data_IF_947922002156
#
_entry.id   IF_947922002156
#
_cell.length_a   1.000
_cell.length_b   1.000
_cell.length_c   1.000
_cell.angle_alpha   90.00
_cell.angle_beta   90.00
_cell.angle_gamma   90.00
#
_symmetry.space_group_name_H-M   'P 1'
#
loop_
_entity.id
_entity.type
_entity.pdbx_description
1 polymer ?
#
# COMPACT_ATOMS: atom_id res chain seq x y z
N UNK A 1 36.60 4.29 -23.15
CA UNK A 1 35.68 4.89 -21.60
C UNK A 1 36.87 5.35 -21.03
N UNK A 2 36.87 6.69 -20.33
CA UNK A 2 37.81 6.94 -19.46
C UNK A 2 36.19 6.64 -17.87
N UNK A 3 37.59 6.45 -16.55
CA UNK A 3 37.13 6.06 -15.62
C UNK A 3 35.97 7.11 -14.96
N UNK A 4 36.39 8.27 -15.32
CA UNK A 4 35.39 9.27 -14.61
C UNK A 4 34.11 8.93 -15.98
N UNK A 5 34.14 8.88 -17.35
CA UNK A 5 32.67 8.18 -18.01
C UNK A 5 32.10 7.22 -17.56
N UNK A 6 32.81 6.16 -16.91
CA UNK A 6 32.15 5.16 -16.70
C UNK A 6 31.90 4.83 -15.16
N UNK A 7 32.26 6.34 -14.49
CA UNK A 7 31.22 6.52 -13.13
C UNK A 7 29.69 7.21 -13.34
N UNK A 8 29.73 7.73 -14.33
CA UNK A 8 28.58 8.64 -14.29
C UNK A 8 27.74 7.85 -15.38
N UNK A 9 27.81 7.07 -16.37
CA UNK A 9 27.25 6.53 -16.84
C UNK A 9 26.67 5.30 -15.77
N UNK A 10 27.30 4.82 -15.06
CA UNK A 10 26.49 3.94 -13.50
C UNK A 10 25.69 4.58 -12.74
N UNK A 11 25.81 6.21 -12.69
CA UNK A 11 25.09 6.62 -11.90
C UNK A 11 24.02 7.20 -12.26
N UNK A 12 23.86 7.90 -13.70
CA UNK A 12 22.59 7.72 -14.48
C UNK A 12 21.62 6.62 -14.76
N UNK A 13 22.26 5.15 -14.56
CA UNK A 13 22.16 3.66 -15.14
C UNK A 13 21.33 3.39 -13.02
N UNK A 14 21.63 3.95 -12.29
CA UNK A 14 20.82 3.86 -10.85
C UNK A 14 20.02 4.90 -10.75
N UNK A 15 20.03 5.90 -11.07
CA UNK A 15 19.27 6.94 -11.19
C UNK A 15 17.62 6.74 -11.64
N UNK A 16 18.27 6.01 -12.97
CA UNK A 16 16.64 5.49 -14.48
C UNK A 16 16.03 4.38 -13.26
N UNK A 17 17.01 3.47 -12.77
CA UNK A 17 16.05 2.33 -11.98
C UNK A 17 15.55 2.89 -11.29
N UNK A 18 15.88 3.61 -10.06
CA UNK A 18 14.77 4.37 -9.34
C UNK A 18 14.00 4.66 -9.61
N UNK A 19 13.98 6.10 -10.58
CA UNK A 19 12.95 6.65 -11.33
C UNK A 19 11.73 5.04 -12.12
N UNK A 20 12.28 4.11 -12.20
CA UNK A 20 11.41 3.68 -12.85
C UNK A 20 10.54 2.39 -11.45
N UNK A 21 11.51 2.30 -10.49
CA UNK A 21 10.69 1.75 -9.27
C UNK A 21 9.67 2.72 -8.69
N UNK A 22 9.70 3.91 -8.56
CA UNK A 22 8.84 4.77 -8.31
C UNK A 22 7.72 5.28 -8.79
N UNK A 23 7.67 4.71 -10.32
CA UNK A 23 6.67 4.77 -10.84
C UNK A 23 5.58 3.07 -10.80
N UNK A 24 6.87 2.59 -10.77
CA UNK A 24 5.88 1.50 -10.37
C UNK A 24 5.59 1.27 -8.85
N UNK A 25 5.96 1.64 -7.90
CA UNK A 25 5.10 1.75 -6.59
C UNK A 25 4.01 2.62 -6.55
N UNK A 26 4.22 3.81 -7.38
CA UNK A 26 3.13 4.76 -7.75
C UNK A 26 1.76 4.10 -8.26
N UNK A 27 2.28 2.92 -9.40
CA UNK A 27 0.90 2.63 -9.79
C UNK A 27 0.22 1.32 -8.74
N UNK A 28 1.39 0.91 -7.70
CA UNK A 28 0.88 0.02 -7.23
C UNK A 28 -0.12 0.90 -5.59
N UNK A 29 0.49 2.19 -5.41
CA UNK A 29 -0.27 2.75 -4.58
C UNK A 29 -1.59 3.32 -5.23
N UNK A 30 -1.83 3.87 -6.23
CA UNK A 30 -3.38 4.29 -7.01
C UNK A 30 -4.10 3.04 -6.83
N UNK A 31 -3.29 1.60 -7.19
CA UNK A 31 -3.91 0.68 -7.46
C UNK A 31 -5.06 0.57 -5.89
N UNK A 32 -4.03 0.37 -4.92
CA UNK A 32 -4.47 0.27 -3.46
C UNK A 32 -5.56 1.42 -3.21
N UNK A 33 -5.58 2.16 -3.75
CA UNK A 33 -6.81 3.41 -3.44
C UNK A 33 -7.72 3.23 -4.40
N UNK A 34 -7.84 2.65 -5.91
CA UNK A 34 -8.36 2.39 -6.41
C UNK A 34 -9.43 1.27 -5.84
N UNK A 35 -8.86 0.54 -5.18
CA UNK A 35 -9.72 -0.72 -4.52
C UNK A 35 -10.61 -0.46 -3.17
N UNK A 36 -9.40 0.86 -2.62
CA UNK A 36 -10.59 0.91 -1.58
C UNK A 36 -11.65 1.89 -1.72
N UNK A 37 -11.43 3.27 -3.25
CA UNK A 37 -12.84 3.45 -3.27
C UNK A 37 -13.87 2.42 -4.07
N UNK A 38 -13.20 1.63 -4.81
CA UNK A 38 -14.14 0.58 -5.36
C UNK A 38 -15.39 -0.47 -3.96
N UNK A 39 -14.34 -0.36 -2.92
CA UNK A 39 -15.10 -0.99 -1.68
C UNK A 39 -16.22 0.06 -1.18
N UNK A 40 -15.52 1.23 -1.07
CA UNK A 40 -16.90 2.65 -0.75
C UNK A 40 -18.11 2.46 -1.66
N UNK A 41 -17.79 2.13 -2.76
CA UNK A 41 -18.64 2.22 -3.97
C UNK A 41 -19.72 1.04 -3.51
N UNK A 42 -19.44 -0.04 -3.22
CA UNK A 42 -20.17 -1.38 -3.29
C UNK A 42 -20.90 -1.40 -1.57
N UNK A 43 -19.84 -0.48 -0.85
CA UNK A 43 -20.70 -0.11 0.56
C UNK A 43 -21.84 0.56 0.11
N UNK A 44 -21.99 1.19 -0.70
CA UNK A 44 -23.35 2.23 -0.54
C UNK A 44 -24.27 1.99 -1.12
N UNK A 45 -23.90 1.02 -2.11
CA UNK A 45 -25.09 0.35 -3.13
C UNK A 45 -25.59 -1.14 -2.10
N UNK A 46 -24.75 -1.52 -0.94
CA UNK A 46 -25.15 -2.28 -0.22
C UNK A 46 -26.37 -1.53 1.05
N UNK A 47 -25.63 -0.39 1.74
CA UNK A 47 -26.72 0.43 1.95
C UNK A 47 -27.90 0.58 1.31
N UNK A 48 -28.10 0.92 0.22
CA UNK A 48 -29.18 1.04 -0.58
C UNK A 48 -30.36 -0.12 -0.41
N UNK A 49 -29.75 -1.53 -0.73
CA UNK A 49 -30.28 -2.96 -0.51
C UNK A 49 -30.78 -2.82 1.12
N UNK A 50 -30.18 -2.70 2.05
CA UNK A 50 -30.69 -2.46 3.24
C UNK A 50 -31.85 -1.70 3.55
N UNK A 51 -31.42 -0.56 3.03
CA UNK A 51 -33.01 0.42 3.19
C UNK A 51 -33.86 0.02 2.81
N UNK A 52 -34.03 -0.73 1.41
CA UNK A 52 -35.13 -1.20 0.86
C UNK A 52 -35.77 -2.22 1.24
N UNK A 53 -35.07 -3.21 2.19
CA UNK A 53 -35.43 -4.25 3.29
C UNK A 53 -36.16 -3.50 4.67
N UNK A 54 -35.68 -2.50 5.24
CA UNK A 54 -35.87 -1.82 6.85
C UNK A 54 -37.39 -1.86 7.02
N UNK A 55 -38.57 -2.39 6.24
CA UNK A 55 -40.09 -2.43 6.79
C UNK A 55 -40.09 -4.11 6.99
N UNK A 56 -39.61 -4.55 6.45
CA UNK A 56 -39.66 -6.22 6.85
C UNK A 56 -38.43 -6.65 7.92
N UNK A 57 -37.57 -6.48 8.38
CA UNK A 57 -36.33 -6.55 8.94
C UNK A 57 -35.67 -5.35 9.76
N UNK A 58 -36.35 -4.84 10.34
CA UNK A 58 -36.05 -3.29 10.53
C UNK A 58 -34.67 -3.34 11.82
N UNK A 59 -34.60 -4.47 12.88
CA UNK A 59 -33.54 -4.25 13.55
C UNK A 59 -32.38 -5.13 12.73
N UNK A 60 -32.58 -6.43 12.20
CA UNK A 60 -31.25 -6.90 11.30
C UNK A 60 -31.09 -5.20 10.50
N UNK A 61 -31.88 -5.14 9.44
CA UNK A 61 -31.22 -3.81 8.72
C UNK A 61 -30.35 -2.72 9.50
N UNK A 62 -30.94 -2.39 10.84
CA UNK A 62 -29.81 -1.35 11.24
C UNK A 62 -28.43 -2.31 11.91
N UNK A 63 -28.59 -3.31 12.10
CA UNK A 63 -27.30 -4.01 12.59
C UNK A 63 -26.29 -3.81 11.21
N UNK A 64 -26.68 -4.75 10.19
CA UNK A 64 -25.94 -4.74 8.75
C UNK A 64 -25.43 -3.50 8.56
N UNK A 65 -26.69 -2.42 8.70
CA UNK A 65 -26.45 -1.10 8.20
C UNK A 65 -24.84 -0.25 8.99
N UNK A 66 -25.06 -0.69 10.62
CA UNK A 66 -23.80 0.09 11.98
C UNK A 66 -22.54 -0.88 10.72
N UNK A 67 -22.61 -2.47 10.35
CA UNK A 67 -21.39 -3.15 10.14
C UNK A 67 -20.85 -2.64 9.00
N UNK A 68 -21.81 -2.03 7.86
CA UNK A 68 -21.47 -1.55 6.35
C UNK A 68 -20.87 -0.36 6.82
N UNK A 69 -21.09 0.51 7.64
CA UNK A 69 -20.30 1.95 8.12
C UNK A 69 -19.48 2.13 8.77
N UNK A 70 -18.88 1.06 9.37
CA UNK A 70 -17.80 0.75 10.00
C UNK A 70 -16.46 0.50 8.57
N UNK A 71 -17.56 -0.54 8.06
CA UNK A 71 -16.50 -0.54 6.62
C UNK A 71 -15.87 0.74 6.33
N UNK A 72 -17.02 1.69 5.61
CA UNK A 72 -16.81 2.67 5.24
C UNK A 72 -16.03 3.55 5.89
N UNK A 73 -15.72 3.58 7.14
CA UNK A 73 -14.72 4.12 8.04
C UNK A 73 -13.55 3.90 8.10
N UNK A 74 -13.39 2.46 7.88
CA UNK A 74 -12.14 1.88 7.66
C UNK A 74 -11.40 2.35 6.10
N UNK A 75 -12.25 2.06 5.34
CA UNK A 75 -12.06 2.49 3.57
C UNK A 75 -11.56 4.24 3.93
N UNK A 76 -12.13 4.73 3.97
CA UNK A 76 -11.89 6.38 4.68
C UNK A 76 -10.80 6.82 5.52
N UNK A 77 -9.93 5.94 6.38
CA UNK A 77 -9.10 6.20 7.35
C UNK A 77 -8.05 5.78 6.70
N UNK A 78 -8.37 4.67 5.38
CA UNK A 78 -7.17 4.52 4.28
C UNK A 78 -6.33 5.43 3.36
N UNK A 79 -7.69 7.06 3.52
CA UNK A 79 -7.25 7.91 2.95
C UNK A 79 -6.40 9.37 3.62
N UNK A 80 -6.63 9.08 5.27
CA UNK A 80 -5.83 9.73 5.76
C UNK A 80 -4.85 10.30 5.47
N UNK A 81 -3.78 11.55 5.35
CA UNK A 81 -2.56 11.96 4.89
C UNK A 81 -1.92 11.19 5.45
N UNK A 82 -0.36 10.11 5.39
CA UNK A 82 0.13 10.02 5.79
C UNK A 82 1.48 11.10 5.55
N UNK A 83 2.06 12.05 6.02
CA UNK A 83 3.27 12.70 6.21
C UNK A 83 4.41 11.82 6.22
N UNK A 84 5.45 11.99 4.62
CA UNK A 84 6.81 10.90 5.04
C UNK A 84 7.37 10.62 6.40
N UNK A 85 7.58 12.12 7.24
CA UNK A 85 8.41 12.22 8.34
C UNK A 85 7.87 11.06 9.88
N UNK A 86 6.50 10.95 9.56
CA UNK A 86 5.78 10.17 10.39
C UNK A 86 5.48 8.16 9.85
N UNK A 87 5.80 8.35 8.40
CA UNK A 87 6.45 6.98 7.57
C UNK A 87 7.22 6.14 8.33
N UNK A 88 7.99 7.58 7.79
CA UNK A 88 9.77 6.78 8.29
C UNK A 88 10.64 6.92 9.60
N UNK A 89 9.64 7.36 10.66
CA UNK A 89 9.93 7.16 11.97
C UNK A 89 8.93 6.06 12.86
N UNK A 90 8.35 5.22 12.46
CA UNK A 90 7.42 3.81 12.32
C UNK A 90 9.21 2.83 12.85
N UNK A 91 9.01 2.35 14.01
CA UNK A 91 9.92 1.52 14.23
C UNK A 91 9.32 0.18 13.64
N UNK A 92 9.45 -0.15 12.20
CA UNK A 92 9.60 -1.96 11.83
C UNK A 92 10.20 -2.36 12.53
N UNK A 93 9.75 -4.25 11.63
CA UNK A 93 10.56 -4.93 12.07
C UNK A 93 11.88 -4.93 11.66
N UNK A 94 12.50 -5.48 12.59
CA UNK A 94 14.42 -4.95 12.22
C UNK A 94 14.43 -6.42 11.04
N UNK A 95 15.34 -5.68 10.10
CA UNK A 95 16.02 -5.90 9.03
C UNK A 95 16.23 -7.32 9.21
N UNK A 96 16.40 -8.35 8.71
CA UNK A 96 16.44 -9.44 7.93
C UNK A 96 17.49 -9.94 7.20
N UNK A 97 18.85 -10.05 7.89
CA UNK A 97 20.13 -9.76 6.81
C UNK A 97 19.95 -11.69 6.32
N UNK A 98 19.39 -12.77 6.94
CA UNK A 98 19.25 -13.67 6.14
C UNK A 98 17.80 -13.67 4.74
N UNK A 99 16.91 -12.67 4.92
CA UNK A 99 16.17 -12.86 3.80
C UNK A 99 16.43 -12.56 2.59
N UNK A 100 16.26 -13.32 1.46
CA UNK A 100 16.08 -12.72 0.20
C UNK A 100 15.16 -11.68 0.23
N UNK A 101 15.35 -10.49 -0.38
CA UNK A 101 14.37 -9.20 -0.56
C UNK A 101 14.14 -9.43 -2.43
N UNK A 102 13.28 -9.12 -2.69
CA UNK A 102 12.69 -8.70 -4.07
C UNK A 102 12.97 -7.25 -3.98
N UNK A 103 13.86 -6.30 -4.54
CA UNK A 103 14.30 -5.21 -4.46
C UNK A 103 13.15 -4.43 -5.39
N UNK A 104 12.34 -5.11 -5.97
CA UNK A 104 11.36 -4.20 -7.02
C UNK A 104 9.79 -4.45 -6.59
N UNK A 105 9.34 -5.14 -5.31
CA UNK A 105 8.23 -5.53 -4.88
C UNK A 105 8.00 -4.76 -3.45
N UNK A 106 7.05 -3.55 -3.66
CA UNK A 106 6.54 -2.36 -2.32
C UNK A 106 6.53 -3.45 -1.49
N UNK A 107 6.44 -4.47 -1.05
CA UNK A 107 6.22 -5.03 0.40
C UNK A 107 7.45 -5.34 0.76
N UNK A 108 8.37 -6.18 -0.14
CA UNK A 108 9.48 -6.45 0.08
C UNK A 108 10.82 -4.85 0.82
N UNK A 109 10.38 -4.44 -0.18
CA UNK A 109 11.06 -2.80 -0.15
C UNK A 109 10.57 -2.11 1.67
N UNK A 110 9.28 -2.40 1.70
CA UNK A 110 8.58 -1.74 3.25
C UNK A 110 9.13 -2.32 4.13
N UNK A 111 9.57 -3.61 4.04
CA UNK A 111 10.45 -4.61 5.11
C UNK A 111 11.67 -4.35 5.29
N UNK A 112 12.09 -3.57 4.40
CA UNK A 112 13.43 -3.09 4.82
C UNK A 112 13.82 -2.36 5.77
N UNK A 113 12.61 -1.18 5.17
CA UNK A 113 12.31 -0.42 6.53
C UNK A 113 13.55 0.89 6.45
N UNK A 114 14.80 1.09 5.65
CA UNK A 114 15.54 1.68 6.31
C UNK A 114 16.31 1.82 4.50
N UNK A 115 16.88 3.20 4.06
CA UNK A 115 16.82 3.77 2.92
C UNK A 115 18.35 3.56 2.30
N UNK A 116 19.08 3.27 2.96
CA UNK A 116 20.74 2.73 3.38
C UNK A 116 21.47 1.87 2.90
N UNK A 117 20.08 0.74 3.70
CA UNK A 117 20.02 -0.51 3.43
C UNK A 117 19.67 -0.74 2.08
N UNK A 118 17.99 -0.40 1.73
CA UNK A 118 17.63 -0.81 0.45
C UNK A 118 18.74 -0.33 -0.98
N UNK A 119 19.48 1.04 -0.94
CA UNK A 119 20.21 1.37 -2.00
C UNK A 119 21.32 0.76 -1.96
N UNK A 120 22.03 -0.15 -0.69
CA UNK A 120 22.85 -0.95 -0.85
C UNK A 120 22.87 -2.39 -0.97
N UNK A 121 21.59 -2.83 -0.84
CA UNK A 121 21.16 -4.15 -1.71
C UNK A 121 20.89 -4.10 -3.05
N UNK A 122 20.29 -2.85 -3.68
CA UNK A 122 20.28 -2.50 -4.97
C UNK A 122 21.61 -2.24 -5.48
N UNK A 123 22.58 -1.73 -5.55
CA UNK A 123 24.06 -1.50 -5.86
C UNK A 123 25.18 -2.87 -5.09
N UNK A 124 24.61 -3.82 -4.64
CA UNK A 124 25.48 -4.96 -4.62
C UNK A 124 24.63 -5.84 -5.50
N UNK A 125 22.96 -6.30 -5.49
CA UNK A 125 22.43 -7.10 -6.16
C UNK A 125 22.05 -6.75 -7.93
N UNK A 126 22.34 -5.77 -8.30
CA UNK A 126 21.93 -5.38 -9.77
C UNK A 126 23.44 -4.74 -10.00
N UNK A 127 24.29 -4.08 -9.82
CA UNK A 127 25.44 -3.40 -9.95
C UNK A 127 26.40 -3.73 -9.03
N UNK A 128 27.31 -5.23 -8.82
CA UNK A 128 27.73 -5.34 -8.17
C UNK A 128 28.74 -4.73 -7.28
N UNK A 129 28.07 -3.56 -6.52
CA UNK A 129 28.71 -2.53 -5.58
C UNK A 129 29.44 -1.37 -6.24
N UNK A 130 29.64 -1.37 -7.76
CA UNK A 130 29.96 -0.41 -8.11
C UNK A 130 29.68 0.87 -8.51
N UNK A 131 27.99 0.73 -8.45
CA UNK A 131 27.47 1.90 -8.82
C UNK A 131 27.38 3.21 -8.01
N UNK A 132 27.62 4.69 -8.40
CA UNK A 132 27.91 5.62 -7.84
C UNK A 132 26.44 5.99 -7.28
N UNK A 133 26.53 6.61 -6.29
CA UNK A 133 24.78 6.96 -5.77
C UNK A 133 25.08 8.63 -5.57
N UNK A 134 24.32 9.02 -6.39
CA UNK A 134 23.86 10.00 -6.20
C UNK A 134 23.59 11.15 -5.12
N UNK A 135 23.06 12.37 -5.06
CA UNK A 135 22.23 13.06 -4.20
C UNK A 135 20.90 12.55 -4.65
N UNK A 136 20.53 12.63 -6.27
CA UNK A 136 18.67 12.63 -6.27
C UNK A 136 19.00 10.98 -6.79
N UNK A 137 19.59 9.99 -6.64
CA UNK A 137 19.12 8.60 -6.26
C UNK A 137 19.25 8.42 -4.94
N UNK A 138 19.40 9.23 -4.03
CA UNK A 138 19.19 8.90 -2.36
C UNK A 138 17.89 9.34 -2.30
N UNK A 139 17.16 11.03 -3.16
CA UNK A 139 16.00 11.37 -2.89
C UNK A 139 14.95 10.34 -3.58
N UNK A 140 15.27 9.90 -4.60
CA UNK A 140 14.51 8.91 -5.01
C UNK A 140 14.08 7.73 -4.82
N UNK A 141 15.21 6.79 -3.94
CA UNK A 141 15.01 6.10 -2.69
C UNK A 141 14.65 5.99 -1.84
N UNK A 142 14.39 7.11 -1.01
CA UNK A 142 13.48 7.64 -0.01
C UNK A 142 11.66 7.75 -0.58
N UNK A 143 11.69 8.52 -1.75
CA UNK A 143 10.35 8.28 -2.24
C UNK A 143 9.92 7.23 -2.81
N UNK A 144 10.71 5.92 -3.21
CA UNK A 144 10.19 4.61 -3.89
C UNK A 144 9.80 4.06 -2.11
N UNK A 145 10.85 4.36 -0.96
CA UNK A 145 10.68 3.90 0.32
C UNK A 145 9.04 3.88 0.70
N UNK A 146 9.11 5.54 0.97
CA UNK A 146 7.65 6.19 1.42
C UNK A 146 6.63 5.67 0.73
N UNK A 147 6.87 5.16 -0.26
CA UNK A 147 5.84 5.00 -1.41
C UNK A 147 5.20 3.49 -0.62
N UNK A 148 6.09 2.66 -0.82
CA UNK A 148 6.18 1.56 -0.88
C UNK A 148 5.56 1.21 0.53
N UNK A 149 5.73 2.29 1.79
CA UNK A 149 5.02 1.90 3.10
C UNK A 149 3.55 2.65 3.44
N UNK A 150 3.62 3.80 2.35
CA UNK A 150 1.82 3.95 2.20
C UNK A 150 1.13 2.93 1.30
N UNK A 151 1.64 2.47 0.31
CA UNK A 151 1.07 1.66 -0.33
C UNK A 151 1.07 -0.10 0.49
N UNK A 152 1.43 -0.34 1.63
CA UNK A 152 1.57 -1.39 2.39
C UNK A 152 0.04 -0.62 3.09
N UNK A 153 0.32 -0.05 4.13
CA UNK A 153 -0.90 0.64 5.00
C UNK A 153 -2.19 0.47 4.46
N UNK A 154 -2.06 1.47 2.99
CA UNK A 154 -3.36 1.14 2.69
C UNK A 154 -4.04 -0.35 1.88
N UNK A 155 -2.91 -1.06 1.81
CA UNK A 155 -3.51 -2.72 1.75
C UNK A 155 -3.81 -3.36 2.80
N UNK A 156 -3.39 -2.35 4.01
CA UNK A 156 -3.44 -3.12 5.58
C UNK A 156 -4.75 -2.68 5.29
N UNK A 157 -5.51 -1.77 5.80
CA UNK A 157 -6.91 -1.00 5.46
C UNK A 157 -8.14 -1.53 5.29
N UNK A 158 -7.73 -1.97 4.07
CA UNK A 158 -8.56 -2.59 2.61
C UNK A 158 -8.80 -4.07 3.08
N UNK A 159 -7.98 -4.82 3.39
CA UNK A 159 -7.73 -5.90 4.32
C UNK A 159 -8.91 -6.10 5.45
N UNK A 160 -8.39 -4.90 6.48
CA UNK A 160 -9.72 -4.87 7.41
C UNK A 160 -11.36 -4.54 7.34
N UNK A 161 -10.68 -3.93 6.21
CA UNK A 161 -12.82 -2.95 5.39
C UNK A 161 -13.40 -4.36 4.37
N UNK A 162 -12.31 -4.96 3.74
CA UNK A 162 -12.61 -6.16 3.22
C UNK A 162 -13.68 -7.41 4.02
N UNK A 163 -13.10 -7.69 5.23
CA UNK A 163 -13.87 -8.63 6.02
C UNK A 163 -14.81 -8.15 6.70
N UNK A 164 -15.14 -6.87 7.02
CA UNK A 164 -15.98 -6.53 7.44
C UNK A 164 -17.01 -6.39 6.48
N UNK A 165 -17.16 -6.15 5.55
CA UNK A 165 -17.64 -6.01 4.48
C UNK A 165 -18.43 -7.83 4.10
N UNK A 166 -17.34 -8.69 4.27
CA UNK A 166 -17.93 -9.70 4.45
C UNK A 166 -18.59 -10.41 5.32
N UNK A 167 -18.61 -9.47 6.42
CA UNK A 167 -19.40 -10.32 7.43
C UNK A 167 -20.77 -9.05 7.16
N UNK A 168 -20.68 -7.89 6.61
CA UNK A 168 -22.08 -7.17 6.42
C UNK A 168 -22.91 -8.16 5.41
N UNK A 169 -22.57 -8.74 4.38
CA UNK A 169 -22.74 -9.48 3.24
C UNK A 169 -23.33 -10.86 3.77
N UNK A 170 -22.68 -11.32 4.82
CA UNK A 170 -23.45 -12.68 5.45
C UNK A 170 -24.78 -12.71 5.86
N UNK A 171 -24.33 -11.24 6.85
CA UNK A 171 -25.68 -10.63 7.53
C UNK A 171 -26.99 -10.60 6.39
N UNK A 172 -26.31 -9.82 5.37
CA UNK A 172 -28.08 -9.11 4.30
C UNK A 172 -28.60 -10.67 3.37
N UNK A 173 -27.62 -11.72 3.51
CA UNK A 173 -27.85 -12.49 3.18
C UNK A 173 -29.09 -13.53 4.00
N UNK A 174 -28.65 -13.50 5.52
CA UNK A 174 -29.18 -13.99 6.06
C UNK A 174 -30.98 -13.40 6.35
N UNK A 175 -31.07 -11.77 6.60
CA UNK A 175 -31.83 -11.48 6.02
C UNK A 175 -33.21 -11.56 5.24
N UNK A 176 -32.35 -11.39 3.79
CA UNK A 176 -33.43 -11.80 2.43
C UNK A 176 -33.53 -13.98 2.88
N UNK A 177 -32.96 -14.56 3.82
CA UNK A 177 -33.81 -15.91 4.06
C UNK A 177 -34.95 -15.56 5.08
N UNK A 178 -34.92 -14.90 5.88
CA UNK A 178 -35.47 -15.16 6.93
C UNK A 178 -36.76 -14.06 6.79
N UNK A 179 -36.63 -12.80 5.87
CA UNK A 179 -37.89 -12.21 5.67
C UNK A 179 -38.68 -13.02 4.20
#
# INVERSE_FOLDING_TARGET
>A
MNIEEIGKDMEQNLEEHLEKQLERVNRWLSFAEAKNVGLIAANIAMLAVIIGLFQEAPVFCVVAGIITLISCALCLISFMPNLSSEVLSRKKQKYDSQKEYNLIYYKDIDEIGNVKTYVELINKKYYEGKASVSNKAKDLAVEVMVNSQITMNKYMWFGYALKVDLLAIACVIILFIVA
#
